data_IF_785987277089
#
_entry.id   IF_785987277089
#
_cell.length_a   1.000
_cell.length_b   1.000
_cell.length_c   1.000
_cell.angle_alpha   90.00
_cell.angle_beta   90.00
_cell.angle_gamma   90.00
#
_symmetry.space_group_name_H-M   'P 1'
#
loop_
_entity.id
_entity.type
_entity.pdbx_description
1 polymer ?
#
# COMPACT_ATOMS: atom_id res chain seq x y z
N UNK A 1 -12.56 -4.32 -9.01
CA UNK A 1 -11.95 -2.94 -8.18
C UNK A 1 -10.97 -3.69 -8.12
N UNK A 2 -9.63 -2.90 -8.02
CA UNK A 2 -8.32 -3.64 -7.24
C UNK A 2 -8.30 -3.96 -5.74
N UNK A 3 -7.58 -4.84 -5.23
CA UNK A 3 -7.56 -5.18 -3.76
C UNK A 3 -6.16 -5.33 -3.42
N UNK A 4 -5.54 -4.79 -2.78
CA UNK A 4 -4.32 -5.07 -2.07
C UNK A 4 -4.14 -5.62 -0.81
N UNK A 5 -6.09 -4.93 0.57
CA UNK A 5 -5.31 -6.25 1.40
C UNK A 5 -5.27 -5.34 2.78
N UNK A 6 -4.69 -3.95 2.50
CA UNK A 6 -4.31 -3.40 3.56
C UNK A 6 -5.42 -2.48 4.47
N UNK A 7 -4.34 -1.92 5.68
CA UNK A 7 -5.38 -1.93 6.58
C UNK A 7 -4.74 -0.48 7.39
N UNK A 8 -5.39 0.70 6.47
CA UNK A 8 -4.52 1.80 6.89
C UNK A 8 -5.00 2.03 8.29
N UNK A 9 -4.13 2.95 8.54
CA UNK A 9 -4.17 3.56 10.36
C UNK A 9 -4.76 4.95 10.56
N UNK A 10 -5.97 4.99 10.71
CA UNK A 10 -6.65 6.42 10.75
C UNK A 10 -6.26 7.23 11.48
N UNK A 11 -5.79 7.05 13.04
CA UNK A 11 -5.92 7.38 14.21
C UNK A 11 -4.09 8.09 14.06
N UNK A 12 -3.26 7.77 13.39
CA UNK A 12 -2.03 8.31 13.46
C UNK A 12 -1.97 9.21 11.71
N UNK A 13 -1.50 10.43 12.38
CA UNK A 13 -1.16 11.28 11.20
C UNK A 13 0.31 11.33 10.91
N UNK A 14 1.09 11.09 9.53
CA UNK A 14 1.78 10.55 8.80
C UNK A 14 2.20 10.99 7.43
N UNK A 15 3.08 11.25 6.84
CA UNK A 15 3.15 12.02 5.90
C UNK A 15 3.09 10.57 4.64
N UNK A 16 1.95 10.22 4.67
CA UNK A 16 1.67 9.02 3.63
C UNK A 16 0.70 8.31 4.14
N UNK A 17 0.66 7.35 4.00
CA UNK A 17 -0.85 5.75 4.75
C UNK A 17 0.41 4.63 5.05
N UNK A 18 -0.27 4.96 6.83
CA UNK A 18 0.68 4.31 7.67
C UNK A 18 -0.41 2.70 8.20
N UNK A 19 -0.16 1.92 7.98
CA UNK A 19 -0.54 0.61 8.03
C UNK A 19 -0.57 0.27 9.44
N UNK A 20 -1.82 -0.24 9.69
CA UNK A 20 -1.99 -0.79 11.27
C UNK A 20 -1.47 -2.76 10.70
N UNK A 21 -1.70 -3.21 9.86
CA UNK A 21 -1.79 -4.40 9.51
C UNK A 21 -2.02 -4.48 7.88
N UNK A 22 -1.92 -5.69 7.76
CA UNK A 22 -2.29 -6.15 6.16
C UNK A 22 -3.03 -7.65 6.32
N UNK A 23 -4.03 -7.98 5.79
CA UNK A 23 -4.92 -9.61 5.88
C UNK A 23 -3.96 -10.40 5.35
N UNK A 24 -4.17 -11.59 6.15
CA UNK A 24 -3.15 -12.54 5.65
C UNK A 24 -3.44 -13.34 4.05
N UNK A 25 -2.97 -13.66 3.62
CA UNK A 25 -3.05 -13.99 1.82
C UNK A 25 -3.15 -13.03 1.36
N UNK A 26 -2.91 -12.19 1.62
CA UNK A 26 -3.61 -10.57 0.78
C UNK A 26 -2.35 -10.42 -0.30
N UNK A 27 -2.26 -9.94 -1.51
CA UNK A 27 -1.30 -9.20 -2.22
C UNK A 27 -0.51 -8.48 -2.05
N UNK A 28 -0.84 -7.82 -0.36
CA UNK A 28 -0.16 -6.94 0.60
C UNK A 28 0.79 -7.57 0.84
N UNK A 29 0.15 -9.08 1.84
CA UNK A 29 0.97 -9.82 2.67
C UNK A 29 2.43 -10.27 2.10
N UNK A 30 1.39 -11.04 0.74
CA UNK A 30 2.41 -11.32 -0.10
C UNK A 30 3.81 -10.61 -0.47
N UNK A 31 3.29 -9.35 -0.53
CA UNK A 31 4.08 -8.35 -1.11
C UNK A 31 5.28 -7.91 0.21
N UNK A 32 5.23 -8.47 1.23
CA UNK A 32 5.99 -7.77 2.45
C UNK A 32 5.52 -6.92 3.06
N UNK A 33 4.65 -6.37 2.73
CA UNK A 33 3.45 -5.14 3.67
C UNK A 33 3.48 -5.65 4.90
N UNK A 34 3.63 -5.02 5.96
CA UNK A 34 3.18 -5.22 7.34
C UNK A 34 2.80 -3.84 8.26
N UNK A 35 2.24 -3.96 9.16
CA UNK A 35 2.09 -2.99 10.65
C UNK A 35 3.12 -2.32 10.49
N UNK A 36 2.88 -0.60 10.81
CA UNK A 36 3.88 -0.18 11.20
C UNK A 36 4.53 0.58 9.46
N UNK A 37 4.54 0.09 8.54
CA UNK A 37 4.99 0.92 7.38
C UNK A 37 3.99 1.95 7.05
N UNK A 38 4.53 2.84 6.49
CA UNK A 38 3.83 4.22 6.26
C UNK A 38 4.17 4.38 4.70
N UNK A 39 3.30 4.01 3.76
CA UNK A 39 3.13 4.17 2.26
C UNK A 39 3.34 5.21 1.61
N UNK A 40 4.38 5.99 0.80
CA UNK A 40 4.95 7.16 0.70
C UNK A 40 5.05 7.14 -0.89
N UNK A 41 4.80 5.94 -1.49
CA UNK A 41 5.05 5.89 -3.23
C UNK A 41 4.25 4.34 -3.91
N UNK A 42 3.42 4.88 -4.62
CA UNK A 42 2.53 3.38 -5.03
C UNK A 42 2.04 3.97 -6.97
N UNK A 43 3.09 2.89 -7.05
CA UNK A 43 3.09 2.75 -8.76
C UNK A 43 3.96 3.81 -9.38
N UNK A 44 4.51 4.59 -8.76
CA UNK A 44 5.05 5.91 -9.05
C UNK A 44 5.10 7.27 -9.04
N UNK A 45 3.60 6.87 -8.27
CA UNK A 45 2.54 8.66 -7.51
C UNK A 45 3.12 8.42 -6.03
N UNK A 46 3.61 9.65 -5.87
CA UNK A 46 3.75 10.39 -4.49
C UNK A 46 2.27 10.37 -3.79
N UNK A 47 2.64 9.68 -2.46
CA UNK A 47 1.39 9.04 -2.12
C UNK A 47 1.69 10.32 -0.61
N UNK A 48 0.81 11.22 -0.58
CA UNK A 48 1.09 12.17 0.90
C UNK A 48 -0.24 11.91 1.79
N UNK A 49 -1.43 11.50 1.27
CA UNK A 49 -2.55 10.80 2.22
C UNK A 49 -3.04 9.79 1.70
N UNK A 50 -4.10 9.57 2.87
CA UNK A 50 -4.85 8.74 2.43
C UNK A 50 -5.87 8.40 0.79
N UNK A 51 -6.51 9.70 0.79
CA UNK A 51 -6.83 10.30 -1.07
C UNK A 51 -6.03 9.83 -1.58
N UNK A 52 -4.59 10.03 -2.12
CA UNK A 52 -3.39 9.94 -2.98
C UNK A 52 -3.88 8.24 -3.02
N UNK A 53 -3.67 7.62 -2.02
CA UNK A 53 -3.69 6.31 -2.03
C UNK A 53 -4.97 5.43 -2.42
N UNK A 54 -6.00 6.15 -2.49
CA UNK A 54 -7.40 5.61 -3.32
C UNK A 54 -7.66 5.42 -4.20
N UNK A 55 -6.95 7.03 -4.98
CA UNK A 55 -6.83 7.42 -6.90
C UNK A 55 -5.50 6.49 -7.02
N UNK A 56 -4.48 6.25 -6.88
CA UNK A 56 -3.44 5.66 -6.92
C UNK A 56 -3.78 3.92 -7.43
N UNK A 57 -4.72 3.71 -6.15
CA UNK A 57 -5.18 2.04 -5.92
C UNK A 57 -6.32 1.51 -7.25
N UNK A 58 -7.25 2.86 -7.92
CA UNK A 58 -7.91 2.91 -8.58
C UNK A 58 -7.95 2.93 -9.51
N UNK A 59 -6.56 3.60 -10.01
CA UNK A 59 -5.87 3.65 -11.31
C UNK A 59 -4.65 2.17 -11.80
N UNK A 60 -4.70 1.32 -10.83
CA UNK A 60 -4.01 -0.25 -10.97
C UNK A 60 -4.52 -0.47 -11.79
N UNK A 61 -3.97 -1.69 -12.32
CA UNK A 61 -4.69 -3.13 -13.04
C UNK A 61 -4.38 -4.36 -12.26
N UNK A 62 -5.71 -4.73 -12.46
CA UNK A 62 -6.22 -6.39 -11.52
C UNK A 62 -4.74 -7.01 -12.62
N UNK A 63 -3.79 -7.83 -11.78
CA UNK A 63 -2.96 -9.09 -11.97
C UNK A 63 -1.85 -8.31 -12.75
N UNK A 64 -1.73 -6.61 -12.55
CA UNK A 64 -0.21 -5.99 -12.74
C UNK A 64 0.99 -6.03 -11.90
N UNK A 65 1.90 -6.61 -12.12
CA UNK A 65 2.47 -5.92 -10.42
C UNK A 65 2.86 -4.12 -10.58
N UNK A 66 2.84 -3.72 -9.37
CA UNK A 66 2.99 -2.18 -9.02
C UNK A 66 4.19 -1.96 -7.71
N UNK A 67 4.91 -1.35 -8.28
CA UNK A 67 5.80 -0.89 -6.89
C UNK A 67 5.13 -0.10 -5.68
N UNK A 68 5.65 -0.67 -4.86
CA UNK A 68 5.15 0.44 -3.80
C UNK A 68 6.34 0.62 -2.61
N UNK A 69 6.40 1.67 -2.26
CA UNK A 69 7.55 2.34 -1.86
C UNK A 69 7.09 2.86 -0.18
N UNK A 70 7.79 2.11 0.79
CA UNK A 70 7.20 2.31 2.53
C UNK A 70 8.58 2.91 3.04
N UNK A 71 8.18 3.75 3.94
CA UNK A 71 8.84 3.78 5.06
C UNK A 71 8.57 2.84 6.09
N UNK A 72 10.12 2.34 6.50
CA UNK A 72 9.53 0.96 7.71
C UNK A 72 11.21 1.37 8.35
N UNK A 73 10.69 1.90 9.59
CA UNK A 73 12.00 2.39 10.69
C UNK A 73 12.58 3.20 10.35
N UNK A 74 12.06 4.31 9.80
CA UNK A 74 13.22 5.35 9.37
C UNK A 74 14.06 4.74 7.83
N UNK A 75 13.62 3.65 7.17
CA UNK A 75 14.23 3.16 6.31
C UNK A 75 13.13 2.71 4.66
N UNK A 76 13.56 3.55 3.92
CA UNK A 76 12.92 3.62 2.16
C UNK A 76 13.03 2.00 1.92
N UNK A 77 11.70 1.33 1.74
CA UNK A 77 11.85 -0.06 1.50
C UNK A 77 10.72 -0.18 -0.15
N UNK A 78 11.47 -0.62 -1.17
CA UNK A 78 10.73 -1.12 -1.70
C UNK A 78 9.89 -2.23 -2.11
N UNK A 79 8.81 -2.17 -2.43
CA UNK A 79 8.02 -3.65 -2.37
C UNK A 79 7.24 -4.04 -3.49
N UNK A 80 6.94 -5.23 -4.51
CA UNK A 80 6.29 -5.43 -5.68
C UNK A 80 5.20 -5.75 -5.01
N UNK A 81 3.66 -5.58 -5.57
CA UNK A 81 2.49 -6.14 -5.31
C UNK A 81 2.14 -6.36 -6.53
N UNK A 82 1.17 -7.69 -6.27
CA UNK A 82 -0.23 -7.37 -8.04
C UNK A 82 -1.58 -7.59 -7.09
N UNK A 83 -2.34 -6.51 -7.46
CA UNK A 83 -3.47 -6.44 -7.45
C UNK A 83 -4.59 -7.88 -7.70
N UNK A 84 -5.19 -7.54 -6.81
CA UNK A 84 -6.27 -8.80 -6.96
C UNK A 84 -7.63 -8.09 -7.51
N UNK A 85 -8.52 -9.26 -7.69
CA UNK A 85 -9.81 -8.50 -7.95
C UNK A 85 -10.71 -8.82 -6.59
N UNK A 86 -11.19 -7.78 -6.07
CA UNK A 86 -12.15 -7.76 -4.57
C UNK A 86 -13.38 -8.48 -5.11
N UNK A 87 -13.66 -9.42 -4.73
CA UNK A 87 -14.88 -10.50 -4.27
C UNK A 87 -16.06 -9.85 -3.68
#
# INVERSE_FOLDING_TARGET
RAYLGTIPDYATEAKGVKLSGVRGGSPADKAGLKGGDVIVEFGGQKIANIYDYTYALDAVKIGQAVEIVVQREGKRVSLTAVPEARK
#
